data_IF_780793776049
#
_entry.id   IF_780793776049
#
_cell.length_a   1.000
_cell.length_b   1.000
_cell.length_c   1.000
_cell.angle_alpha   90.00
_cell.angle_beta   90.00
_cell.angle_gamma   90.00
#
_symmetry.space_group_name_H-M   'P 1'
#
loop_
_entity.id
_entity.type
_entity.pdbx_description
1 polymer ?
#
# COMPACT_ATOMS: atom_id res chain seq x y z
N UNK A 1 18.33 -2.49 -23.83
CA UNK A 1 16.68 -2.56 -23.26
C UNK A 1 16.37 -1.77 -22.30
N UNK A 2 15.63 -0.64 -22.45
CA UNK A 2 15.55 0.24 -21.35
C UNK A 2 15.11 -0.32 -20.24
N UNK A 3 15.44 0.25 -19.07
CA UNK A 3 15.40 -0.25 -17.62
C UNK A 3 14.41 0.16 -17.02
N UNK A 4 13.33 -0.49 -16.76
CA UNK A 4 11.94 -0.47 -15.95
C UNK A 4 12.46 0.20 -15.06
N UNK A 5 12.34 0.94 -14.37
CA UNK A 5 12.48 1.55 -12.93
C UNK A 5 10.86 1.93 -12.35
N UNK A 6 11.03 0.45 -11.63
CA UNK A 6 9.48 0.58 -10.57
C UNK A 6 9.95 1.08 -9.32
N UNK A 7 8.87 2.46 -9.00
CA UNK A 7 9.45 2.94 -7.49
C UNK A 7 7.99 2.26 -6.75
N UNK A 8 8.79 1.44 -5.57
CA UNK A 8 7.81 1.03 -4.49
C UNK A 8 7.99 1.67 -3.48
N UNK A 9 6.84 2.05 -2.73
CA UNK A 9 6.53 2.96 -1.13
C UNK A 9 5.77 1.77 -0.54
N UNK A 10 6.14 1.97 0.65
CA UNK A 10 5.61 0.89 1.98
C UNK A 10 4.48 1.59 2.66
N UNK A 11 4.11 1.66 3.50
CA UNK A 11 3.44 1.79 4.71
C UNK A 11 2.74 0.71 5.20
N UNK A 12 2.93 1.06 7.07
CA UNK A 12 2.20 0.48 7.81
C UNK A 12 1.10 1.52 8.33
N UNK A 13 -0.12 0.69 8.63
CA UNK A 13 -1.32 0.73 9.40
C UNK A 13 -1.75 0.37 10.51
N UNK A 14 -2.29 1.14 11.20
CA UNK A 14 -2.21 0.49 12.46
C UNK A 14 -4.19 0.71 12.93
N UNK A 15 -4.64 -0.27 13.61
CA UNK A 15 -6.18 0.15 14.77
C UNK A 15 -6.34 -0.58 15.96
N UNK A 16 -6.84 0.01 16.76
CA UNK A 16 -6.79 -0.87 18.19
C UNK A 16 -7.94 -1.54 17.89
N UNK A 17 -9.13 -0.86 17.44
CA UNK A 17 -10.15 -1.85 16.51
C UNK A 17 -9.75 -2.10 15.67
N UNK A 18 -10.48 -3.57 14.79
CA UNK A 18 -10.50 -3.96 13.30
C UNK A 18 -10.99 -3.03 12.83
N UNK A 19 -12.57 -2.63 12.72
CA UNK A 19 -12.97 -1.13 11.74
C UNK A 19 -12.29 -0.32 11.79
N UNK A 20 -11.23 0.52 12.88
CA UNK A 20 -10.76 1.39 12.20
C UNK A 20 -9.75 1.45 11.17
N UNK A 21 -8.91 -0.39 11.87
CA UNK A 21 -8.14 -0.83 11.01
C UNK A 21 -8.76 -0.87 9.06
N UNK A 22 -9.61 -1.45 9.18
CA UNK A 22 -10.54 -1.90 7.72
C UNK A 22 -10.74 -0.04 7.03
N UNK A 23 -11.26 0.69 7.79
CA UNK A 23 -11.58 1.99 6.89
C UNK A 23 -9.99 2.77 6.87
N UNK A 24 -8.79 2.54 7.55
CA UNK A 24 -7.97 3.16 6.59
C UNK A 24 -6.86 2.84 5.97
N UNK A 25 -7.25 1.12 6.08
CA UNK A 25 -7.01 0.13 4.86
C UNK A 25 -7.84 0.79 3.67
N UNK A 26 -8.99 0.72 3.65
CA UNK A 26 -9.51 0.99 2.71
C UNK A 26 -9.62 2.50 1.81
N UNK A 27 -9.00 3.38 3.08
CA UNK A 27 -8.92 4.96 2.65
C UNK A 27 -7.70 4.81 1.60
N UNK A 28 -6.85 4.14 1.76
CA UNK A 28 -4.96 3.87 1.31
C UNK A 28 -5.97 2.75 0.13
N UNK A 29 -6.59 1.86 -0.27
CA UNK A 29 -7.07 1.42 -1.72
C UNK A 29 -7.69 1.97 -2.32
N UNK A 30 -8.45 3.33 -2.13
CA UNK A 30 -9.34 4.12 -2.54
C UNK A 30 -8.27 4.96 -2.93
N UNK A 31 -6.55 5.31 -2.70
CA UNK A 31 -5.62 6.30 -2.98
C UNK A 31 -4.73 4.76 -3.68
N UNK A 32 -5.34 3.98 -4.70
CA UNK A 32 -4.18 3.15 -4.96
C UNK A 32 -3.41 2.66 -4.70
N UNK A 33 -3.05 2.49 -3.34
CA UNK A 33 -2.25 1.18 -2.41
C UNK A 33 -2.75 0.04 -1.92
N UNK A 34 -2.14 -1.40 -2.56
CA UNK A 34 -2.49 -2.23 -2.17
C UNK A 34 -1.92 -3.04 -0.50
N UNK A 35 -2.67 -3.73 0.15
CA UNK A 35 -2.86 -4.29 1.38
C UNK A 35 -1.78 -6.01 0.64
N UNK A 36 -0.75 -5.80 1.50
CA UNK A 36 0.53 -6.72 1.05
C UNK A 36 0.56 -7.72 2.62
N UNK A 37 0.93 -9.27 2.47
CA UNK A 37 0.57 -10.14 3.25
C UNK A 37 -0.46 -9.73 4.37
N UNK A 38 -0.53 -11.02 5.62
CA UNK A 38 -1.23 -11.11 6.38
C UNK A 38 -1.34 -9.80 7.46
N UNK A 39 -2.68 -9.44 7.87
CA UNK A 39 -2.85 -8.76 9.12
C UNK A 39 -2.04 -9.07 10.63
N UNK A 40 -1.55 -8.31 11.17
CA UNK A 40 -0.61 -8.57 12.70
C UNK A 40 -1.38 -8.45 13.55
N UNK A 41 -1.53 -8.63 14.71
CA UNK A 41 -1.53 -8.53 16.42
C UNK A 41 -0.02 -8.08 16.89
N UNK A 42 -0.39 -7.10 17.54
CA UNK A 42 0.54 -6.65 18.47
C UNK A 42 1.19 -7.90 19.81
N UNK A 43 2.23 -8.52 20.21
CA UNK A 43 2.13 -9.08 21.21
C UNK A 43 1.48 -8.96 22.40
N UNK A 44 1.07 -7.46 22.97
CA UNK A 44 0.01 -7.21 23.96
C UNK A 44 -1.56 -7.40 23.66
N UNK A 45 -1.94 -7.63 22.24
CA UNK A 45 -2.90 -8.02 22.12
C UNK A 45 -3.91 -6.79 21.89
N UNK A 46 -3.37 -5.93 21.59
CA UNK A 46 -4.13 -4.10 21.61
C UNK A 46 -4.09 -3.73 20.30
N UNK A 47 -3.47 -3.78 19.32
CA UNK A 47 -3.36 -3.10 18.11
C UNK A 47 -3.15 -4.16 16.89
N UNK A 48 -3.87 -4.11 15.53
CA UNK A 48 -3.50 -4.41 14.58
C UNK A 48 -3.09 -4.19 13.71
N UNK A 49 -2.19 -4.36 12.84
CA UNK A 49 -1.45 -3.68 12.24
C UNK A 49 -1.35 -4.27 10.18
N UNK A 50 -1.44 -3.79 9.70
CA UNK A 50 -1.65 -4.21 7.96
C UNK A 50 -0.28 -3.11 7.31
N UNK A 51 0.32 -4.18 6.45
CA UNK A 51 1.19 -3.74 5.48
C UNK A 51 0.30 -3.22 4.29
N UNK A 52 1.05 -1.62 3.56
CA UNK A 52 0.73 -1.25 2.63
C UNK A 52 1.31 -1.15 1.37
N UNK A 53 1.91 -1.35 -0.14
CA UNK A 53 2.77 -1.15 -0.87
C UNK A 53 1.69 -0.08 -1.86
N UNK A 54 2.26 0.55 -2.51
CA UNK A 54 2.34 1.58 -3.72
C UNK A 54 3.45 1.56 -4.89
N UNK A 55 2.96 0.49 -6.37
CA UNK A 55 3.49 0.75 -7.31
C UNK A 55 3.28 1.44 -8.01
N UNK A 56 4.45 2.43 -8.13
CA UNK A 56 4.43 3.46 -9.51
C UNK A 56 5.11 2.95 -10.27
N UNK A 57 4.35 2.60 -11.42
CA UNK A 57 5.10 2.12 -13.18
C UNK A 57 5.65 3.54 -13.28
N UNK A 58 6.46 4.08 -13.21
CA UNK A 58 7.28 5.20 -14.50
C UNK A 58 7.02 4.55 -15.57
N UNK A 59 5.33 4.69 -16.21
CA UNK A 59 5.44 4.04 -17.75
C UNK A 59 5.96 5.43 -18.71
N UNK A 60 7.30 5.43 -18.28
CA UNK A 60 8.00 6.71 -19.37
C UNK A 60 8.09 6.26 -20.66
N UNK A 61 6.89 5.51 -21.16
CA UNK A 61 7.10 5.47 -22.87
C UNK A 61 5.85 6.63 -23.28
N UNK A 62 6.96 7.11 -23.56
CA UNK A 62 6.92 8.31 -24.86
C UNK A 62 5.66 9.18 -25.09
N UNK A 63 5.90 10.50 -25.25
CA UNK A 63 5.37 11.42 -25.50
C UNK A 63 5.38 10.84 -27.44
N UNK A 64 4.14 10.34 -27.84
CA UNK A 64 3.93 10.96 -29.11
C UNK A 64 3.65 12.10 -29.58
N UNK A 65 4.10 12.76 -29.77
CA UNK A 65 3.36 14.21 -30.40
C UNK A 65 2.95 13.50 -31.51
N UNK A 66 1.73 13.68 -31.57
CA UNK A 66 1.40 14.31 -33.40
C UNK A 66 0.61 15.43 -33.76
#
# INVERSE_FOLDING_TARGET
MPEIKIKMEYKIVSGVMVEELERRVQALIEDGWDPIGGMVLSPDGTTFYQTMILEDYDDDDEDYDE
#
